data_IF_527239687215
#
_entry.id   IF_527239687215
#
_cell.length_a   1.000
_cell.length_b   1.000
_cell.length_c   1.000
_cell.angle_alpha   90.00
_cell.angle_beta   90.00
_cell.angle_gamma   90.00
#
_symmetry.space_group_name_H-M   'P 1'
#
loop_
_entity.id
_entity.type
_entity.pdbx_description
1 polymer ?
#
# COMPACT_ATOMS: atom_id res chain seq x y z
N UNK A 1 38.00 -3.35 14.92
CA UNK A 1 37.72 -3.06 16.70
C UNK A 1 36.38 -3.84 16.38
N UNK A 2 35.54 -4.44 17.49
CA UNK A 2 36.30 -5.74 18.30
C UNK A 2 35.13 -6.02 18.38
N UNK A 3 35.77 -7.78 18.39
CA UNK A 3 34.71 -8.85 18.71
C UNK A 3 34.93 -9.12 20.44
N UNK A 4 33.59 -9.54 20.80
CA UNK A 4 33.67 -9.95 22.50
C UNK A 4 32.68 -10.90 21.84
N UNK A 5 33.13 -12.30 22.04
CA UNK A 5 32.91 -13.51 22.58
C UNK A 5 33.46 -13.81 24.31
N UNK A 6 32.68 -14.07 24.88
CA UNK A 6 33.09 -14.77 26.45
C UNK A 6 32.37 -15.99 26.78
N UNK A 7 33.44 -16.95 26.80
CA UNK A 7 33.18 -18.53 27.29
C UNK A 7 33.00 -18.95 28.49
N UNK A 8 32.52 -19.85 29.60
CA UNK A 8 33.20 -20.73 29.94
C UNK A 8 32.38 -20.69 31.63
N UNK A 9 31.68 -21.70 32.48
CA UNK A 9 31.43 -23.22 32.50
C UNK A 9 31.18 -23.35 33.48
N UNK A 10 30.26 -24.47 33.42
CA UNK A 10 29.25 -25.48 34.66
C UNK A 10 29.61 -25.64 35.83
N UNK A 11 28.95 -25.54 36.49
CA UNK A 11 28.40 -26.44 38.39
C UNK A 11 27.31 -26.68 37.97
N UNK A 12 26.66 -28.31 38.21
CA UNK A 12 25.36 -28.74 38.41
C UNK A 12 24.92 -28.22 40.47
N UNK A 13 24.72 -27.72 40.44
CA UNK A 13 23.46 -27.96 41.94
C UNK A 13 21.73 -28.35 41.68
N UNK A 14 21.40 -29.34 41.81
CA UNK A 14 19.88 -29.34 41.40
C UNK A 14 19.07 -28.55 43.10
N UNK A 15 18.19 -27.78 42.83
CA UNK A 15 17.63 -26.84 43.74
C UNK A 15 16.23 -26.44 42.71
N UNK A 16 15.05 -27.62 43.63
CA UNK A 16 13.65 -27.46 43.30
C UNK A 16 13.41 -26.11 43.83
N UNK A 17 13.22 -25.18 43.73
CA UNK A 17 12.49 -23.77 43.93
C UNK A 17 11.57 -23.69 42.95
N UNK A 18 9.95 -23.75 43.03
CA UNK A 18 8.98 -23.38 42.87
C UNK A 18 8.59 -21.71 42.87
N UNK A 19 9.55 -21.35 41.55
CA UNK A 19 9.04 -20.05 41.26
C UNK A 19 8.06 -20.13 40.09
N UNK A 20 6.99 -19.25 40.76
CA UNK A 20 6.14 -19.00 39.83
C UNK A 20 6.62 -17.41 38.97
N UNK A 21 6.83 -17.93 37.90
CA UNK A 21 7.57 -17.03 36.06
C UNK A 21 6.18 -16.71 35.75
N UNK A 22 5.54 -15.60 36.72
CA UNK A 22 4.59 -14.87 36.23
C UNK A 22 5.70 -13.37 35.06
N UNK A 23 5.66 -14.41 33.77
CA UNK A 23 6.54 -13.37 32.74
C UNK A 23 5.02 -12.23 32.38
N UNK A 24 4.48 -11.43 32.92
CA UNK A 24 3.78 -10.35 32.51
C UNK A 24 4.86 -9.60 31.74
N UNK A 25 5.60 -9.79 30.53
CA UNK A 25 6.36 -8.68 29.75
C UNK A 25 5.48 -7.40 29.52
N UNK A 26 5.08 -6.70 30.59
CA UNK A 26 4.47 -5.05 30.19
C UNK A 26 5.54 -4.62 29.44
N UNK A 27 4.91 -4.58 28.15
CA UNK A 27 5.49 -3.56 26.48
C UNK A 27 5.24 -2.19 27.22
N UNK A 28 5.80 -1.77 28.04
CA UNK A 28 5.25 -0.30 28.35
C UNK A 28 6.49 0.81 28.86
N UNK A 29 7.18 0.67 27.87
CA UNK A 29 8.39 1.84 27.81
C UNK A 29 8.89 2.00 26.50
N UNK A 30 8.04 3.18 26.02
CA UNK A 30 8.13 3.82 24.69
C UNK A 30 9.79 4.55 25.33
N UNK A 31 10.62 4.01 24.95
CA UNK A 31 12.18 4.60 25.02
C UNK A 31 12.11 5.76 24.50
N UNK A 32 11.11 6.66 23.56
CA UNK A 32 11.99 7.52 23.09
C UNK A 32 10.36 8.35 23.46
N UNK A 33 10.24 9.84 23.75
CA UNK A 33 9.02 10.48 24.28
C UNK A 33 8.35 10.80 22.87
N UNK A 34 7.39 11.44 22.79
CA UNK A 34 6.36 11.27 21.40
C UNK A 34 6.67 13.33 21.32
N UNK A 35 6.63 13.49 20.21
CA UNK A 35 6.82 15.27 19.83
C UNK A 35 6.48 15.95 20.26
N UNK A 36 5.11 15.93 21.62
CA UNK A 36 4.10 16.35 22.44
C UNK A 36 5.13 16.42 24.02
N UNK A 37 5.72 15.31 23.87
CA UNK A 37 6.21 15.40 25.74
C UNK A 37 7.90 15.98 25.50
N UNK A 38 8.62 16.01 23.85
CA UNK A 38 9.51 16.55 23.89
C UNK A 38 9.94 18.36 24.21
N UNK A 39 8.57 18.97 24.22
CA UNK A 39 8.59 20.23 24.09
C UNK A 39 9.46 20.63 22.58
N UNK A 40 9.47 22.43 22.95
CA UNK A 40 10.32 22.97 21.88
C UNK A 40 9.81 22.53 20.29
N UNK A 41 8.73 22.84 20.12
CA UNK A 41 8.52 22.85 18.32
C UNK A 41 8.30 23.37 17.89
N UNK A 42 8.95 24.42 17.99
CA UNK A 42 8.84 25.84 17.18
C UNK A 42 7.89 26.96 16.86
N UNK A 43 7.56 28.01 16.57
CA UNK A 43 6.20 27.82 16.29
C UNK A 43 5.67 27.61 14.72
N UNK A 44 4.72 27.22 14.88
CA UNK A 44 3.80 26.59 14.30
C UNK A 44 2.25 27.69 13.57
N UNK A 45 1.98 27.70 12.33
CA UNK A 45 0.79 28.25 12.05
C UNK A 45 0.50 27.86 10.76
N UNK A 46 -0.95 27.18 10.53
CA UNK A 46 -1.07 26.72 9.32
C UNK A 46 -2.06 27.69 8.37
N UNK A 47 -1.68 27.42 7.03
CA UNK A 47 -2.08 28.23 6.03
C UNK A 47 -3.62 27.87 5.55
N UNK A 48 -3.95 28.74 4.83
CA UNK A 48 -5.93 28.44 3.90
C UNK A 48 -5.14 26.66 3.16
N UNK A 49 -6.50 25.89 3.57
CA UNK A 49 -6.23 24.66 2.82
C UNK A 49 -6.57 24.99 1.11
N UNK A 50 -5.70 24.05 0.79
CA UNK A 50 -5.72 24.07 -1.27
C UNK A 50 -7.09 23.64 -1.71
N UNK A 51 -6.98 24.36 -2.79
CA UNK A 51 -8.29 23.97 -3.90
C UNK A 51 -7.73 23.75 -4.81
N UNK A 52 -6.76 22.79 -5.55
CA UNK A 52 -6.03 22.88 -6.57
C UNK A 52 -6.64 22.44 -8.28
N UNK A 53 -8.22 21.63 -7.40
CA UNK A 53 -9.00 21.34 -8.47
C UNK A 53 -9.83 22.36 -9.09
N UNK A 54 -10.01 23.09 -8.94
CA UNK A 54 -10.57 24.62 -9.06
C UNK A 54 -9.77 25.65 -9.85
N UNK A 55 -8.69 25.63 -8.63
CA UNK A 55 -8.24 26.76 -8.86
C UNK A 55 -6.90 26.82 -9.95
N UNK A 56 -6.32 25.88 -9.94
CA UNK A 56 -5.25 25.72 -10.99
C UNK A 56 -5.15 25.34 -12.18
N UNK A 57 -4.78 25.87 -13.18
CA UNK A 57 -4.30 25.82 -14.31
C UNK A 57 -4.41 24.37 -14.68
N UNK A 58 -3.54 23.60 -14.31
CA UNK A 58 -3.45 22.07 -14.48
C UNK A 58 -3.35 21.84 -13.42
N UNK A 59 -4.15 20.47 -12.57
CA UNK A 59 -4.35 19.64 -11.17
C UNK A 59 -2.91 18.91 -11.11
N UNK A 60 -2.55 18.34 -10.08
CA UNK A 60 -1.29 17.69 -10.46
C UNK A 60 -1.44 16.09 -10.30
N UNK A 61 -0.66 15.72 -11.27
CA UNK A 61 -0.88 13.92 -12.09
C UNK A 61 0.19 13.03 -11.22
N UNK A 62 0.33 12.14 -10.98
CA UNK A 62 1.06 11.05 -10.99
C UNK A 62 1.75 10.61 -12.11
N UNK A 63 2.90 10.72 -12.45
CA UNK A 63 3.24 10.68 -13.71
C UNK A 63 5.19 9.30 -13.12
N UNK A 64 5.47 9.76 -12.32
CA UNK A 64 6.57 8.90 -11.86
C UNK A 64 6.14 7.71 -11.08
N UNK A 65 6.93 6.95 -11.00
CA UNK A 65 6.93 5.60 -10.10
C UNK A 65 8.71 5.67 -9.35
N UNK A 66 8.93 6.81 -8.74
CA UNK A 66 9.94 6.66 -7.90
C UNK A 66 10.15 6.08 -6.71
N UNK A 67 10.95 5.32 -5.84
CA UNK A 67 12.39 5.06 -6.10
C UNK A 67 12.74 3.94 -7.20
N UNK A 68 11.68 3.53 -8.25
CA UNK A 68 11.34 2.43 -9.19
C UNK A 68 12.10 3.18 -10.52
N UNK A 69 12.85 2.11 -11.11
CA UNK A 69 13.41 2.80 -12.51
C UNK A 69 12.61 1.89 -13.69
N UNK A 70 12.42 2.36 -14.54
CA UNK A 70 11.81 1.16 -15.66
C UNK A 70 13.17 1.12 -16.61
N UNK A 71 12.97 -1.07 -16.83
CA UNK A 71 14.04 -1.64 -17.45
C UNK A 71 13.94 -0.37 -19.16
N UNK A 72 12.96 -0.33 -19.34
CA UNK A 72 13.29 0.66 -20.43
C UNK A 72 14.32 1.88 -21.02
N UNK A 73 14.42 2.44 -19.59
CA UNK A 73 15.61 3.80 -19.44
C UNK A 73 16.64 3.26 -20.04
N UNK A 74 16.63 1.88 -19.39
CA UNK A 74 18.31 1.27 -19.87
C UNK A 74 18.36 0.93 -21.31
N UNK A 75 17.34 0.32 -21.52
CA UNK A 75 17.75 -0.03 -23.32
C UNK A 75 16.98 0.57 -24.18
N UNK A 76 16.53 2.16 -24.03
CA UNK A 76 15.81 2.59 -24.78
C UNK A 76 14.59 2.46 -25.56
N UNK A 77 14.17 1.21 -25.13
CA UNK A 77 13.00 1.10 -26.06
C UNK A 77 11.67 1.94 -25.78
N UNK A 78 11.06 1.90 -26.74
CA UNK A 78 9.73 2.59 -26.78
C UNK A 78 8.43 1.77 -25.93
N UNK A 79 8.88 0.69 -25.86
CA UNK A 79 8.03 -0.10 -24.97
C UNK A 79 8.64 0.25 -23.54
N UNK A 80 8.04 0.63 -22.42
CA UNK A 80 7.62 0.15 -21.08
C UNK A 80 7.20 -0.53 -20.28
N UNK A 81 8.06 -1.49 -20.31
CA UNK A 81 7.40 -2.97 -19.33
C UNK A 81 6.69 -2.70 -18.16
N UNK A 82 6.93 -1.42 -17.24
CA UNK A 82 6.43 -1.22 -16.40
C UNK A 82 4.87 -0.65 -16.51
N UNK A 83 4.65 -0.19 -17.00
CA UNK A 83 2.70 0.03 -17.78
C UNK A 83 2.38 -1.03 -18.30
N UNK A 84 3.23 -2.11 -18.46
CA UNK A 84 1.93 -3.27 -19.14
C UNK A 84 2.14 -4.34 -18.15
N UNK A 85 2.05 -4.27 -16.96
CA UNK A 85 2.41 -5.26 -15.96
C UNK A 85 0.71 -5.59 -15.43
N UNK A 86 -0.15 -4.38 -15.86
CA UNK A 86 -1.82 -4.85 -15.74
C UNK A 86 -2.19 -4.61 -14.32
N UNK A 87 -2.27 -4.91 -13.53
CA UNK A 87 -3.08 -4.70 -12.03
C UNK A 87 -1.47 -4.64 -10.92
N UNK A 88 -0.86 -4.82 -11.73
CA UNK A 88 0.75 -5.09 -10.77
C UNK A 88 1.99 -3.74 -11.07
N UNK A 89 1.38 -2.91 -12.20
CA UNK A 89 1.68 -1.64 -12.50
C UNK A 89 1.68 -0.65 -11.25
N UNK A 90 2.96 0.07 -11.41
CA UNK A 90 2.63 1.14 -9.85
C UNK A 90 1.12 2.37 -10.70
N UNK A 91 0.63 2.90 -9.58
CA UNK A 91 -0.02 3.89 -10.54
C UNK A 91 0.20 4.78 -10.94
N UNK A 92 -0.54 5.56 -11.84
CA UNK A 92 -0.29 6.34 -12.76
C UNK A 92 -1.57 7.01 -12.84
N UNK A 93 -1.81 8.62 -13.30
CA UNK A 93 -2.61 9.69 -13.97
C UNK A 93 -2.36 9.05 -15.22
N UNK A 94 -3.96 8.90 -15.98
CA UNK A 94 -4.05 9.03 -17.27
C UNK A 94 -3.91 10.22 -18.16
N UNK A 95 -4.07 10.52 -19.19
CA UNK A 95 -4.68 11.58 -19.98
C UNK A 95 -6.05 11.95 -19.82
N UNK A 96 -6.75 13.21 -20.23
CA UNK A 96 -8.12 13.56 -19.62
C UNK A 96 -8.57 12.56 -21.22
N UNK A 97 -7.91 12.09 -22.30
CA UNK A 97 -8.96 11.71 -23.57
C UNK A 97 -7.97 10.11 -23.61
N UNK A 98 -7.72 9.85 -22.53
CA UNK A 98 -7.09 8.34 -22.80
C UNK A 98 -8.51 7.18 -22.93
N UNK A 99 -9.77 7.61 -23.04
CA UNK A 99 -11.13 7.19 -23.00
C UNK A 99 -12.14 7.92 -24.26
N UNK A 100 -10.91 8.51 -25.05
CA UNK A 100 -11.31 9.05 -26.61
C UNK A 100 -12.44 10.20 -26.60
N UNK A 101 -12.64 11.03 -25.04
CA UNK A 101 -13.05 11.88 -25.03
C UNK A 101 -12.62 13.51 -24.61
N UNK A 102 -12.44 13.47 -25.74
CA UNK A 102 -11.32 14.71 -26.53
C UNK A 102 -12.31 16.08 -25.85
N UNK A 103 -11.52 16.76 -25.90
CA UNK A 103 -11.73 18.19 -24.59
C UNK A 103 -12.09 17.93 -23.36
N UNK A 104 -11.77 16.71 -22.72
CA UNK A 104 -12.10 16.44 -21.40
C UNK A 104 -11.22 16.96 -20.64
N UNK A 105 -11.38 17.50 -19.16
CA UNK A 105 -10.81 18.00 -18.28
C UNK A 105 -10.92 17.05 -16.98
N UNK A 106 -9.75 17.27 -16.21
CA UNK A 106 -9.93 16.68 -14.64
C UNK A 106 -10.53 18.08 -13.91
N UNK A 107 -10.81 19.47 -14.74
CA UNK A 107 -10.99 20.48 -13.56
C UNK A 107 -12.50 20.60 -13.90
N UNK A 108 -12.69 21.06 -12.34
CA UNK A 108 -14.15 21.38 -12.14
C UNK A 108 -14.20 22.62 -13.47
N UNK A 109 -15.54 22.77 -13.86
CA UNK A 109 -16.21 23.72 -14.54
C UNK A 109 -16.06 25.16 -13.97
N UNK A 110 -15.99 26.21 -15.01
CA UNK A 110 -15.97 27.43 -13.87
C UNK A 110 -17.26 27.84 -13.68
N UNK A 111 -18.37 27.45 -14.03
CA UNK A 111 -19.81 27.46 -13.67
C UNK A 111 -20.15 26.64 -12.65
N UNK A 112 -19.40 25.73 -12.08
CA UNK A 112 -19.46 24.73 -11.02
C UNK A 112 -19.38 24.73 -9.75
N UNK A 113 -19.78 24.89 -8.39
CA UNK A 113 -19.08 24.87 -7.51
C UNK A 113 -18.94 22.94 -7.10
N UNK A 114 -17.57 22.89 -6.76
CA UNK A 114 -17.31 21.35 -6.09
C UNK A 114 -18.02 21.08 -4.77
N UNK A 115 -18.85 20.58 -3.95
CA UNK A 115 -19.71 20.33 -3.08
C UNK A 115 -19.21 19.08 -1.92
N UNK A 116 -19.07 17.97 -2.97
CA UNK A 116 -18.84 16.88 -2.14
C UNK A 116 -17.68 16.07 -3.19
N UNK A 117 -16.76 15.11 -2.58
CA UNK A 117 -15.59 14.20 -3.28
C UNK A 117 -15.87 12.71 -2.59
N UNK A 118 -16.09 11.36 -3.24
CA UNK A 118 -15.87 10.32 -2.81
C UNK A 118 -14.23 9.61 -3.25
N UNK A 119 -13.29 9.15 -2.61
CA UNK A 119 -12.53 8.73 -3.36
C UNK A 119 -12.34 6.99 -2.77
N UNK A 120 -12.60 6.14 -4.08
CA UNK A 120 -11.91 4.89 -3.30
C UNK A 120 -10.89 4.70 -4.34
N UNK A 121 -9.96 4.02 -3.62
CA UNK A 121 -8.48 3.56 -3.71
C UNK A 121 -8.05 2.50 -3.51
N UNK A 122 -7.38 1.63 -4.42
CA UNK A 122 -6.91 0.26 -3.98
C UNK A 122 -5.65 0.32 -2.86
N UNK A 123 -5.23 -0.61 -2.19
CA UNK A 123 -4.06 -0.64 -1.74
C UNK A 123 -2.82 -0.57 -2.52
N UNK A 124 -1.60 -0.02 -2.22
CA UNK A 124 -0.14 0.29 -2.49
C UNK A 124 0.39 -0.82 -2.97
N UNK A 125 1.40 -1.24 -3.34
CA UNK A 125 2.39 -2.09 -4.24
C UNK A 125 2.70 -3.01 -3.08
N UNK A 126 2.74 -4.15 -3.13
CA UNK A 126 2.96 -4.99 -1.72
C UNK A 126 3.84 -6.49 -2.34
N UNK A 127 4.80 -6.74 -1.29
CA UNK A 127 4.44 -8.28 -2.10
C UNK A 127 3.96 -9.02 -2.18
N UNK A 128 4.34 -10.18 -3.01
CA UNK A 128 3.22 -11.25 -3.40
C UNK A 128 2.69 -12.13 -2.55
N UNK A 129 1.40 -12.52 -2.83
CA UNK A 129 0.40 -13.62 -1.78
C UNK A 129 0.94 -14.50 -1.61
N UNK A 130 0.84 -15.40 -0.10
CA UNK A 130 1.45 -16.45 0.38
C UNK A 130 1.25 -17.55 -0.65
N UNK A 131 0.24 -17.78 -1.15
CA UNK A 131 -0.07 -18.84 -1.87
C UNK A 131 0.15 -18.38 -3.86
N UNK A 132 0.95 -17.57 -4.06
CA UNK A 132 1.13 -17.41 -5.30
C UNK A 132 2.59 -17.06 -5.90
N UNK A 133 3.01 -17.48 -7.16
CA UNK A 133 3.90 -16.71 -7.88
C UNK A 133 4.88 -15.72 -7.24
N UNK A 134 6.11 -15.22 -7.11
CA UNK A 134 6.96 -16.51 -7.79
C UNK A 134 7.79 -17.49 -6.43
N UNK A 135 6.88 -17.51 -5.11
CA UNK A 135 7.54 -17.52 -4.44
C UNK A 135 7.30 -19.67 -4.48
N UNK A 136 6.59 -19.92 -5.23
CA UNK A 136 6.50 -21.42 -5.60
C UNK A 136 7.45 -21.75 -6.88
N UNK A 137 7.87 -20.92 -7.63
CA UNK A 137 9.04 -20.95 -8.79
C UNK A 137 10.21 -21.23 -7.78
N UNK A 138 10.44 -20.43 -7.20
CA UNK A 138 11.80 -20.02 -6.34
C UNK A 138 11.81 -21.39 -5.22
N UNK A 139 10.72 -22.12 -4.71
CA UNK A 139 10.64 -23.75 -4.16
C UNK A 139 10.78 -24.71 -5.36
N UNK A 140 10.47 -24.69 -6.15
CA UNK A 140 10.64 -25.93 -7.90
C UNK A 140 12.14 -25.50 -7.66
N UNK A 141 12.55 -24.28 -8.26
CA UNK A 141 13.90 -24.02 -8.73
C UNK A 141 14.98 -24.58 -7.57
N UNK A 142 15.03 -24.47 -6.49
CA UNK A 142 15.65 -25.14 -5.27
C UNK A 142 15.44 -26.40 -4.69
N UNK A 143 14.48 -27.01 -5.30
CA UNK A 143 13.93 -28.56 -5.29
C UNK A 143 14.81 -29.19 -6.78
N UNK A 144 15.12 -28.46 -7.58
CA UNK A 144 15.65 -29.01 -8.88
C UNK A 144 17.11 -29.29 -8.60
N UNK A 145 17.86 -29.02 -7.64
CA UNK A 145 19.29 -28.68 -7.14
C UNK A 145 20.07 -28.98 -8.27
N UNK A 146 19.81 -29.33 -9.53
CA UNK A 146 21.11 -29.84 -10.17
C UNK A 146 20.82 -29.09 -11.34
N UNK A 147 20.78 -27.92 -11.71
CA UNK A 147 20.42 -27.61 -12.94
C UNK A 147 21.90 -26.51 -13.18
N UNK A 148 21.87 -25.74 -14.47
CA UNK A 148 22.47 -24.93 -14.86
C UNK A 148 22.48 -24.06 -15.95
N UNK A 149 21.64 -23.13 -15.55
CA UNK A 149 20.74 -21.84 -16.24
C UNK A 149 22.51 -21.68 -17.47
N UNK A 150 21.29 -21.07 -18.45
CA UNK A 150 22.16 -20.20 -19.56
C UNK A 150 21.86 -19.09 -20.12
N UNK A 151 22.32 -18.76 -20.82
CA UNK A 151 21.52 -17.38 -21.83
C UNK A 151 20.94 -16.48 -20.63
N UNK A 152 20.11 -15.71 -20.97
CA UNK A 152 19.32 -15.05 -20.23
C UNK A 152 18.67 -15.41 -19.05
N UNK A 153 18.84 -16.45 -18.67
CA UNK A 153 18.60 -17.66 -17.43
C UNK A 153 19.84 -17.23 -16.39
N UNK A 154 21.06 -16.66 -16.76
CA UNK A 154 22.22 -17.14 -16.32
C UNK A 154 21.99 -17.13 -14.92
N UNK A 155 21.47 -16.02 -14.24
CA UNK A 155 21.28 -15.45 -13.61
C UNK A 155 20.89 -16.13 -12.57
N UNK A 156 19.83 -17.46 -12.74
CA UNK A 156 18.94 -17.69 -11.93
C UNK A 156 19.89 -18.72 -10.99
N UNK A 157 20.86 -19.08 -11.78
CA UNK A 157 22.38 -20.00 -10.82
C UNK A 157 22.56 -19.69 -9.45
N UNK A 158 22.77 -17.77 -9.02
CA UNK A 158 22.90 -17.50 -8.25
C UNK A 158 21.78 -16.70 -7.90
N UNK A 159 20.40 -17.08 -7.96
CA UNK A 159 19.24 -16.21 -7.28
C UNK A 159 18.84 -16.87 -6.37
N UNK A 160 18.61 -16.34 -5.57
CA UNK A 160 17.45 -16.06 -4.47
C UNK A 160 16.67 -15.95 -4.30
N UNK A 161 15.40 -16.21 -3.95
CA UNK A 161 14.05 -15.49 -3.63
C UNK A 161 14.50 -14.60 -2.03
N UNK A 162 13.80 -13.47 -2.03
CA UNK A 162 14.32 -12.74 -1.24
C UNK A 162 13.16 -11.77 -0.41
N UNK A 163 11.90 -12.01 -1.44
CA UNK A 163 10.90 -10.97 -1.09
C UNK A 163 9.80 -11.65 -0.17
N UNK A 164 8.80 -10.60 0.41
CA UNK A 164 8.55 -10.56 1.57
C UNK A 164 7.19 -11.59 1.57
N UNK A 165 5.90 -11.62 1.62
CA UNK A 165 4.70 -11.96 1.40
C UNK A 165 3.47 -10.63 1.59
N UNK A 166 2.10 -10.70 1.27
CA UNK A 166 0.65 -10.29 1.42
C UNK A 166 0.79 -8.49 1.80
N UNK A 167 1.94 -7.96 2.46
CA UNK A 167 2.22 -6.72 3.40
C UNK A 167 2.71 -5.50 2.14
N UNK A 168 2.52 -4.30 2.32
CA UNK A 168 2.74 -3.50 1.63
C UNK A 168 4.70 -3.42 1.45
N UNK A 169 5.27 -2.86 0.09
CA UNK A 169 6.77 -1.88 0.32
C UNK A 169 6.02 -0.99 0.96
N UNK A 170 7.74 -0.67 0.84
CA UNK A 170 8.15 0.94 1.27
C UNK A 170 7.33 1.81 -0.15
N UNK A 171 7.90 1.64 -1.11
CA UNK A 171 7.45 2.33 -1.87
C UNK A 171 5.58 2.28 -2.00
N UNK A 172 5.25 0.54 -2.17
CA UNK A 172 3.42 0.83 -1.95
C UNK A 172 3.17 1.68 -0.73
N UNK A 173 3.93 1.70 0.25
CA UNK A 173 3.03 2.80 1.08
C UNK A 173 3.55 4.21 1.17
N UNK A 174 5.03 4.78 0.26
CA UNK A 174 4.78 6.43 -0.28
C UNK A 174 3.60 6.71 -1.75
N UNK A 175 3.07 5.13 -2.38
CA UNK A 175 1.84 5.89 -2.86
C UNK A 175 0.86 6.46 -2.55
N UNK A 176 0.87 5.51 -1.24
CA UNK A 176 -0.21 6.00 -0.51
C UNK A 176 -0.29 7.54 -0.09
N UNK A 177 0.90 7.73 0.54
CA UNK A 177 1.08 8.88 1.14
C UNK A 177 1.11 10.11 -0.06
N UNK A 178 1.69 9.70 -0.64
CA UNK A 178 1.33 10.65 -2.12
C UNK A 178 0.23 10.67 -2.30
N UNK A 179 -0.75 9.82 -2.30
CA UNK A 179 -2.27 10.34 -3.08
C UNK A 179 -2.89 10.97 -2.11
N UNK A 180 -3.12 10.73 -0.35
CA UNK A 180 -2.81 11.45 0.73
C UNK A 180 -2.74 12.97 0.10
N UNK A 181 -1.79 13.69 0.35
CA UNK A 181 -0.97 14.62 0.24
C UNK A 181 -1.99 15.29 -1.37
N UNK A 182 -1.35 14.60 -2.42
CA UNK A 182 -1.86 14.89 -3.93
C UNK A 182 -4.14 15.20 -3.48
N UNK A 183 -4.62 14.10 -2.47
CA UNK A 183 -5.89 14.25 -2.34
C UNK A 183 -6.51 15.84 -1.61
N UNK A 184 -5.69 15.76 -0.87
CA UNK A 184 -5.81 16.89 0.08
C UNK A 184 -5.27 18.62 -0.90
N UNK A 185 -4.11 18.40 -1.79
CA UNK A 185 -4.15 19.37 -2.61
C UNK A 185 -5.59 20.24 -3.22
N UNK A 186 -5.83 18.84 -4.25
CA UNK A 186 -6.96 19.07 -4.94
C UNK A 186 -8.38 19.48 -4.12
N UNK A 187 -8.60 18.96 -2.84
CA UNK A 187 -9.58 19.22 -2.39
C UNK A 187 -9.95 19.44 -1.32
N UNK A 188 -8.96 20.08 -0.29
CA UNK A 188 -8.48 20.44 0.78
C UNK A 188 -9.50 21.56 1.48
N UNK A 189 -10.15 22.10 0.27
CA UNK A 189 -11.31 23.71 0.63
C UNK A 189 -12.47 22.97 1.60
N UNK A 190 -13.08 21.60 1.11
CA UNK A 190 -14.06 20.86 0.98
C UNK A 190 -13.95 20.56 2.68
N UNK A 191 -12.82 20.33 3.35
CA UNK A 191 -12.59 20.23 4.97
C UNK A 191 -13.32 21.55 5.79
N UNK A 192 -13.33 22.50 4.96
CA UNK A 192 -13.84 23.79 5.59
C UNK A 192 -14.88 23.72 5.88
N UNK A 193 -16.19 22.80 4.89
CA UNK A 193 -17.21 22.83 5.01
C UNK A 193 -17.45 21.93 6.46
N UNK A 194 -16.58 20.84 6.81
CA UNK A 194 -16.32 19.63 7.62
C UNK A 194 -16.23 20.51 9.00
N UNK A 195 -15.44 21.65 9.04
CA UNK A 195 -15.19 22.16 10.80
C UNK A 195 -16.45 22.35 11.35
N UNK A 196 -17.82 22.00 11.10
CA UNK A 196 -18.41 21.60 12.24
C UNK A 196 -17.80 20.81 13.08
N UNK A 197 -18.06 21.01 14.71
CA UNK A 197 -18.19 20.19 15.72
C UNK A 197 -18.73 18.85 15.43
N UNK A 198 -19.62 18.78 14.60
CA UNK A 198 -20.29 16.93 14.50
C UNK A 198 -20.01 16.26 13.20
N UNK A 199 -19.15 17.19 12.24
CA UNK A 199 -18.83 16.86 11.54
C UNK A 199 -17.68 15.65 10.97
N UNK A 200 -17.63 14.41 11.00
CA UNK A 200 -16.52 13.71 11.01
C UNK A 200 -16.18 12.89 9.47
N UNK A 201 -15.22 13.50 8.94
CA UNK A 201 -14.81 12.96 8.08
C UNK A 201 -14.11 11.88 8.04
N UNK A 202 -15.11 10.88 6.99
CA UNK A 202 -15.57 9.07 7.63
C UNK A 202 -14.31 8.39 6.28
N UNK A 203 -13.35 7.95 7.16
CA UNK A 203 -12.50 6.70 6.47
C UNK A 203 -12.89 5.28 6.54
N UNK A 204 -12.80 4.76 5.31
CA UNK A 204 -14.03 3.23 5.69
C UNK A 204 -12.21 2.50 5.47
N UNK A 205 -12.17 1.31 5.53
CA UNK A 205 -10.91 0.13 5.00
C UNK A 205 -11.27 -1.20 5.19
N UNK A 206 -10.98 -2.44 4.92
CA UNK A 206 -10.80 -3.62 4.93
C UNK A 206 -10.38 -3.37 6.29
N UNK A 207 -9.97 -4.76 7.23
CA UNK A 207 -9.34 -5.63 8.09
C UNK A 207 -8.16 -6.48 7.65
N UNK A 208 -7.85 -6.11 6.72
CA UNK A 208 -7.04 -6.89 5.72
C UNK A 208 -5.40 -5.99 6.18
N UNK A 209 -3.93 -6.54 6.38
CA UNK A 209 -3.54 -5.59 6.79
C UNK A 209 -2.86 -4.99 5.83
N UNK A 210 -2.55 -5.02 4.45
CA UNK A 210 -2.07 -4.18 3.18
C UNK A 210 -3.25 -3.04 3.19
N UNK A 211 -4.60 -3.39 3.04
CA UNK A 211 -5.70 -2.40 3.22
C UNK A 211 -5.76 -1.42 4.16
N UNK A 212 -5.46 -1.75 5.63
CA UNK A 212 -5.15 -1.24 6.98
C UNK A 212 -3.97 -0.09 6.84
N UNK A 213 -2.47 -0.41 6.54
CA UNK A 213 -1.88 0.09 6.18
C UNK A 213 -2.14 0.89 4.65
N UNK A 214 -2.66 0.45 3.73
CA UNK A 214 -2.73 1.47 2.93
C UNK A 214 -3.38 2.66 3.69
N UNK A 215 -4.76 2.56 3.96
CA UNK A 215 -5.61 3.97 4.62
C UNK A 215 -5.03 4.59 5.94
N UNK A 216 -4.03 3.83 6.90
CA UNK A 216 -2.94 4.80 7.72
C UNK A 216 -1.94 5.38 6.79
N UNK A 217 -0.93 5.36 5.72
CA UNK A 217 -0.44 5.80 5.07
C UNK A 217 -1.05 6.83 4.56
N UNK A 218 -2.22 6.73 3.39
CA UNK A 218 -2.74 7.92 2.77
C UNK A 218 -3.66 8.51 3.87
N UNK A 219 -3.84 8.51 5.07
CA UNK A 219 -4.30 9.27 6.12
C UNK A 219 -3.00 10.08 6.48
N UNK A 220 -2.04 9.90 6.89
CA UNK A 220 -0.97 10.02 7.10
C UNK A 220 -1.11 11.54 6.50
N UNK A 221 -0.86 11.53 5.11
CA UNK A 221 -1.10 12.53 4.36
C UNK A 221 -2.19 13.63 4.32
N UNK A 222 -3.33 13.11 5.30
CA UNK A 222 -4.51 13.63 5.29
C UNK A 222 -4.67 13.91 7.08
N UNK A 223 -6.38 13.83 7.50
CA UNK A 223 -6.83 13.70 9.06
C UNK A 223 -8.10 13.43 9.45
N UNK A 224 -7.78 11.96 10.44
CA UNK A 224 -9.34 11.31 9.90
C UNK A 224 -9.03 10.08 11.06
N UNK A 225 -10.36 9.63 11.81
CA UNK A 225 -11.19 8.53 13.08
C UNK A 225 -11.38 7.68 11.79
N UNK A 226 -11.34 6.37 11.98
CA UNK A 226 -11.33 5.44 10.97
C UNK A 226 -12.56 4.13 11.03
N UNK A 227 -13.31 3.77 10.48
CA UNK A 227 -14.27 2.38 10.19
C UNK A 227 -13.73 1.23 9.60
N UNK A 228 -13.26 0.71 10.21
CA UNK A 228 -12.41 -1.03 9.87
C UNK A 228 -13.59 -1.94 9.68
N UNK A 229 -13.32 -2.48 8.06
CA UNK A 229 -15.02 -3.39 7.85
C UNK A 229 -13.78 -4.37 7.86
N UNK A 230 -14.76 -5.34 8.86
CA UNK A 230 -13.92 -7.17 8.91
C UNK A 230 -13.84 -8.12 7.45
N UNK A 231 -13.06 -8.46 7.35
CA UNK A 231 -12.55 -8.94 5.87
C UNK A 231 -12.57 -10.33 6.38
N UNK A 232 -13.89 -11.01 6.72
CA UNK A 232 -14.07 -12.36 6.91
C UNK A 232 -15.14 -13.39 6.50
N UNK A 233 -15.15 -14.81 6.70
CA UNK A 233 -16.27 -15.10 6.23
C UNK A 233 -17.33 -14.88 7.13
N UNK A 234 -18.47 -15.08 6.77
CA UNK A 234 -19.95 -13.86 7.82
C UNK A 234 -20.07 -13.18 8.02
N UNK A 235 -18.78 -11.95 7.27
CA UNK A 235 -18.87 -10.67 7.74
C UNK A 235 -19.57 -9.87 6.57
N UNK A 236 -20.66 -9.39 6.51
CA UNK A 236 -21.05 -8.22 5.28
C UNK A 236 -19.83 -7.19 5.00
N UNK A 237 -19.28 -7.39 3.77
CA UNK A 237 -18.30 -6.16 3.34
C UNK A 237 -18.45 -5.47 1.94
N UNK A 238 -18.87 -4.23 2.00
CA UNK A 238 -19.51 -3.84 0.92
C UNK A 238 -18.02 -3.51 -0.31
N UNK A 239 -16.62 -3.53 0.28
CA UNK A 239 -15.15 -3.61 -0.07
C UNK A 239 -14.33 -4.50 -0.30
N UNK A 240 -14.92 -5.68 0.14
CA UNK A 240 -14.58 -7.24 -0.30
C UNK A 240 -15.95 -8.31 0.00
N UNK A 241 -16.69 -7.98 -1.28
CA UNK A 241 -18.13 -8.69 -1.21
C UNK A 241 -18.01 -10.38 -1.51
N UNK A 242 -16.55 -10.44 -1.63
CA UNK A 242 -16.22 -12.13 -2.09
C UNK A 242 -16.20 -13.03 -1.14
N UNK A 243 -16.33 -12.94 0.28
CA UNK A 243 -16.88 -13.87 1.60
C UNK A 243 -18.06 -13.98 1.49
N UNK A 244 -18.63 -13.10 1.20
CA UNK A 244 -20.64 -13.72 1.71
C UNK A 244 -21.56 -13.71 -0.12
N UNK A 245 -20.87 -13.67 -1.06
CA UNK A 245 -21.63 -14.15 -2.01
C UNK A 245 -20.87 -15.97 -2.37
N UNK A 246 -21.56 -16.78 -1.87
CA UNK A 246 -21.64 -18.08 -1.81
C UNK A 246 -21.27 -18.78 -3.57
N UNK A 247 -21.66 -17.61 -4.53
CA UNK A 247 -21.54 -18.45 -5.86
C UNK A 247 -20.75 -17.53 -6.52
N UNK A 248 -20.01 -16.84 -5.72
CA UNK A 248 -18.70 -15.71 -6.78
C UNK A 248 -17.92 -16.42 -7.37
N UNK A 249 -17.37 -17.97 -6.58
CA UNK A 249 -16.16 -18.50 -7.51
C UNK A 249 -16.67 -19.49 -8.68
N UNK A 250 -17.82 -19.88 -8.47
CA UNK A 250 -18.25 -20.40 -9.61
C UNK A 250 -18.63 -19.17 -11.08
N UNK A 251 -19.31 -17.91 -10.60
CA UNK A 251 -19.23 -17.33 -11.53
C UNK A 251 -18.01 -17.12 -12.14
N UNK A 252 -17.06 -16.33 -11.24
CA UNK A 252 -15.57 -15.95 -12.27
C UNK A 252 -15.22 -16.98 -12.70
N UNK A 253 -15.14 -18.45 -12.43
CA UNK A 253 -14.77 -19.26 -13.58
C UNK A 253 -15.70 -19.15 -14.42
N UNK A 254 -16.99 -19.58 -14.98
CA UNK A 254 -17.51 -19.52 -16.09
C UNK A 254 -16.97 -18.10 -16.72
N UNK A 255 -17.35 -16.39 -15.78
CA UNK A 255 -17.00 -15.73 -16.92
C UNK A 255 -15.93 -15.58 -17.28
N UNK A 256 -14.62 -15.72 -16.71
CA UNK A 256 -13.67 -15.88 -17.58
C UNK A 256 -13.11 -16.59 -18.52
N UNK A 257 -13.69 -17.93 -18.41
CA UNK A 257 -13.94 -18.96 -19.26
C UNK A 257 -14.50 -18.14 -20.56
N UNK A 258 -15.46 -17.35 -20.51
CA UNK A 258 -16.61 -16.63 -21.98
C UNK A 258 -15.90 -15.87 -21.77
N UNK A 259 -15.12 -14.90 -21.40
CA UNK A 259 -13.99 -14.20 -21.97
C UNK A 259 -12.68 -14.68 -22.51
N UNK A 260 -12.32 -15.42 -22.21
CA UNK A 260 -11.15 -16.13 -22.65
C UNK A 260 -11.02 -16.90 -24.16
N UNK A 261 -12.40 -17.35 -24.43
CA UNK A 261 -13.08 -18.11 -25.55
C UNK A 261 -13.18 -16.60 -26.47
N UNK A 262 -13.38 -15.82 -26.07
CA UNK A 262 -13.58 -14.59 -27.32
C UNK A 262 -11.90 -13.85 -27.45
N UNK A 263 -11.47 -14.24 -26.91
CA UNK A 263 -9.74 -13.71 -27.49
C UNK A 263 -9.13 -15.06 -27.92
#
# INVERSE_FOLDING_TARGET
MGRFFGHGHHHHHHHNHHHHHNHGHHHNQNLFPSGKEIGYQGPTETGVEPFVAVTADVPPEQKSYFPLVSPAQSSHDAFDPVRSWGYLSPFHSLPSNAFGLEGSSGKVPNQCELTQVHLLHRHGARYPTSSKEPAGFATRLKAAGNYKASGNLEFLNSWSYGLGKEVLTPFGRSQLFNLGVGFRQKYGHLLNKIAHPKAKLVFRTTSQHRMLHSALNFAAGNIIVKSIVIEAPGFNNTLAPYFTCNNSEHASKTFVKTIMSNW
#
